data_IF_817049664017
#
_entry.id   IF_817049664017
#
_cell.length_a   1.000
_cell.length_b   1.000
_cell.length_c   1.000
_cell.angle_alpha   90.00
_cell.angle_beta   90.00
_cell.angle_gamma   90.00
#
_symmetry.space_group_name_H-M   'P 1'
#
loop_
_entity.id
_entity.type
_entity.pdbx_description
1 polymer ?
#
# COMPACT_ATOMS: atom_id res chain seq x y z
N UNK A 1 13.20 3.91 28.55
CA UNK A 1 12.34 5.14 29.71
C UNK A 1 11.58 4.92 28.96
N UNK A 2 10.27 5.47 28.99
CA UNK A 2 8.85 5.32 27.94
C UNK A 2 8.31 6.27 28.59
N UNK A 3 7.49 7.63 27.52
CA UNK A 3 6.35 8.39 27.96
C UNK A 3 4.93 7.73 28.34
N UNK A 4 4.83 6.81 28.16
CA UNK A 4 3.78 5.96 28.62
C UNK A 4 3.94 4.93 29.91
N UNK A 5 3.03 5.49 30.87
CA UNK A 5 3.48 4.43 32.03
C UNK A 5 2.77 2.79 32.01
N UNK A 6 1.37 2.91 31.89
CA UNK A 6 0.76 1.78 31.91
C UNK A 6 0.29 1.76 30.59
N UNK A 7 0.53 0.06 30.15
CA UNK A 7 -0.19 -0.30 28.96
C UNK A 7 -0.08 -1.66 28.43
N UNK A 8 -1.01 -2.87 28.19
CA UNK A 8 -0.91 -3.94 27.77
C UNK A 8 0.85 -4.45 27.27
N UNK A 9 0.72 -5.51 27.61
CA UNK A 9 2.19 -6.04 27.37
C UNK A 9 1.66 -6.92 26.27
N UNK A 10 0.63 -7.18 25.48
CA UNK A 10 0.12 -8.18 24.70
C UNK A 10 0.50 -8.11 23.31
N UNK A 11 1.02 -7.03 22.77
CA UNK A 11 1.80 -6.45 22.13
C UNK A 11 3.25 -6.58 21.20
N UNK A 12 4.06 -6.90 22.69
CA UNK A 12 5.40 -7.55 23.20
C UNK A 12 5.31 -8.72 23.00
N UNK A 13 4.48 -9.52 23.55
CA UNK A 13 4.21 -10.97 23.45
C UNK A 13 3.81 -11.41 22.36
N UNK A 14 3.23 -10.81 21.67
CA UNK A 14 2.66 -11.32 20.30
C UNK A 14 4.36 -11.22 19.26
N UNK A 15 4.86 -9.85 19.45
CA UNK A 15 6.43 -9.44 18.57
C UNK A 15 7.02 -10.71 19.21
N UNK A 16 7.43 -11.14 20.02
CA UNK A 16 8.14 -12.42 20.60
C UNK A 16 7.85 -13.45 19.99
N UNK A 17 6.62 -14.20 20.04
CA UNK A 17 5.96 -15.08 19.28
C UNK A 17 6.07 -14.88 18.28
N UNK A 18 6.22 -13.94 16.88
CA UNK A 18 6.32 -13.95 15.56
C UNK A 18 8.05 -14.15 15.44
N UNK A 19 9.04 -13.56 16.38
CA UNK A 19 10.17 -13.72 16.00
C UNK A 19 10.61 -14.99 16.37
N UNK A 20 10.50 -16.05 16.98
CA UNK A 20 10.36 -17.09 17.35
C UNK A 20 10.03 -18.23 16.21
N UNK A 21 8.58 -18.02 16.26
CA UNK A 21 8.13 -18.78 15.26
C UNK A 21 8.42 -18.70 14.08
N UNK A 22 8.52 -17.87 13.30
CA UNK A 22 9.12 -17.73 12.05
C UNK A 22 10.34 -17.56 11.63
N UNK A 23 10.77 -17.01 12.45
CA UNK A 23 12.44 -16.97 12.63
C UNK A 23 12.66 -15.57 10.93
N UNK A 24 14.08 -15.50 10.74
CA UNK A 24 14.88 -15.01 9.89
C UNK A 24 14.14 -15.62 7.89
N UNK A 25 13.60 -16.60 8.06
CA UNK A 25 13.47 -17.32 7.09
C UNK A 25 11.90 -17.29 6.85
N UNK A 26 11.14 -17.41 8.03
CA UNK A 26 9.52 -17.14 7.88
C UNK A 26 9.66 -15.82 7.57
N UNK A 27 10.05 -14.61 8.18
CA UNK A 27 9.97 -13.07 7.67
C UNK A 27 10.38 -13.12 6.24
N UNK A 28 11.61 -13.62 5.75
CA UNK A 28 11.83 -13.22 4.37
C UNK A 28 10.78 -13.83 3.69
N UNK A 29 10.36 -14.70 3.55
CA UNK A 29 9.48 -15.86 2.69
C UNK A 29 8.02 -14.85 2.57
N UNK A 30 7.42 -14.46 3.59
CA UNK A 30 6.47 -13.74 3.71
C UNK A 30 6.42 -12.15 3.05
N UNK A 31 7.68 -11.29 3.21
CA UNK A 31 8.04 -10.21 2.72
C UNK A 31 8.64 -10.37 1.19
N UNK A 32 9.11 -11.78 0.40
CA UNK A 32 8.84 -11.68 -0.77
C UNK A 32 7.67 -12.25 -1.57
N UNK A 33 6.78 -12.80 -0.49
CA UNK A 33 5.01 -13.15 -0.92
C UNK A 33 4.54 -11.39 -1.61
N UNK A 34 4.75 -10.61 -0.25
CA UNK A 34 4.73 -9.26 0.20
C UNK A 34 4.34 -8.75 -1.50
N UNK A 35 5.84 -8.73 -2.05
CA UNK A 35 6.66 -8.05 -3.08
C UNK A 35 6.33 -8.96 -4.68
N UNK A 36 6.25 -9.59 -4.56
CA UNK A 36 5.60 -10.49 -5.60
C UNK A 36 3.92 -10.19 -6.13
N UNK A 37 2.98 -9.88 -4.77
CA UNK A 37 1.81 -9.57 -4.86
C UNK A 37 1.61 -8.09 -5.41
N UNK A 38 2.77 -7.29 -4.57
CA UNK A 38 2.55 -6.23 -5.39
C UNK A 38 3.06 -5.56 -6.68
N UNK A 39 4.02 -6.40 -7.03
CA UNK A 39 4.57 -6.43 -8.54
C UNK A 39 3.32 -7.22 -9.45
N UNK A 40 2.67 -7.89 -9.24
CA UNK A 40 1.64 -8.41 -10.19
C UNK A 40 0.79 -7.40 -9.93
N UNK A 41 0.15 -7.02 -9.14
CA UNK A 41 -0.67 -5.77 -8.82
C UNK A 41 -0.29 -4.24 -10.28
N UNK A 42 1.06 -4.03 -9.80
CA UNK A 42 1.30 -3.15 -10.88
C UNK A 42 1.39 -3.54 -12.40
N UNK A 43 1.96 -4.67 -12.90
CA UNK A 43 1.76 -5.23 -13.77
C UNK A 43 -0.03 -5.16 -14.42
N UNK A 44 -0.62 -5.81 -13.66
CA UNK A 44 -1.75 -5.36 -13.96
C UNK A 44 -2.66 -4.07 -14.76
N UNK A 45 -2.34 -3.47 -13.78
CA UNK A 45 -2.68 -1.91 -14.07
C UNK A 45 -1.93 -1.37 -15.02
N UNK A 46 -0.69 -1.53 -14.83
CA UNK A 46 0.34 -1.11 -16.46
C UNK A 46 -0.48 -1.55 -17.31
N UNK A 47 -0.67 -3.26 -17.98
CA UNK A 47 -1.79 -3.44 -18.89
C UNK A 47 -2.93 -2.68 -19.40
N UNK A 48 -3.66 -2.23 -17.98
CA UNK A 48 -4.76 -1.48 -18.38
C UNK A 48 -4.63 -0.18 -19.24
N UNK A 49 -3.46 0.12 -19.68
CA UNK A 49 -3.04 1.23 -19.81
C UNK A 49 -3.03 2.65 -19.59
N UNK A 50 -4.16 2.44 -18.59
CA UNK A 50 -4.91 3.95 -17.57
C UNK A 50 -4.36 4.33 -16.78
N UNK A 51 -3.35 3.76 -15.70
CA UNK A 51 -2.69 3.97 -14.69
C UNK A 51 -1.52 4.59 -14.69
N UNK A 52 -0.58 5.52 -14.31
CA UNK A 52 0.52 6.11 -14.71
C UNK A 52 1.46 5.19 -12.81
N UNK A 53 2.08 4.57 -13.18
CA UNK A 53 3.19 3.85 -11.76
C UNK A 53 3.66 5.00 -11.25
N UNK A 54 3.37 5.68 -10.12
CA UNK A 54 4.39 6.19 -9.26
C UNK A 54 5.56 5.83 -8.33
N UNK A 55 5.09 4.67 -7.62
CA UNK A 55 6.00 3.79 -6.45
C UNK A 55 7.13 2.89 -7.33
N UNK A 56 8.22 3.19 -6.59
CA UNK A 56 9.43 2.31 -7.20
C UNK A 56 9.14 0.50 -6.74
N UNK A 57 9.75 -0.21 -7.69
CA UNK A 57 9.99 -1.73 -7.50
C UNK A 57 10.52 -2.38 -6.27
N UNK A 58 11.49 -0.85 -6.31
CA UNK A 58 12.40 -2.11 -4.62
C UNK A 58 11.82 -0.43 -3.83
N UNK A 59 11.38 -1.69 -2.47
CA UNK A 59 10.85 -0.75 -1.38
C UNK A 59 10.15 -1.80 -0.44
N UNK A 60 8.81 -0.60 0.41
CA UNK A 60 7.81 -1.35 0.80
C UNK A 60 7.00 -1.71 -0.22
N UNK A 61 6.21 -2.73 0.17
CA UNK A 61 5.07 -3.49 -0.67
C UNK A 61 4.51 -2.49 -1.15
N UNK A 62 4.32 -1.78 -1.34
CA UNK A 62 3.22 -0.44 -2.15
C UNK A 62 2.58 -0.46 -3.16
N UNK A 63 1.86 0.46 -3.85
CA UNK A 63 2.03 0.33 -4.98
C UNK A 63 1.44 1.95 -4.74
N UNK A 64 1.49 2.33 -5.67
CA UNK A 64 1.06 3.93 -5.71
C UNK A 64 0.89 4.33 -6.89
N UNK A 65 -0.12 4.78 -7.56
CA UNK A 65 -0.74 5.26 -8.55
C UNK A 65 -1.76 6.46 -9.15
N UNK A 66 -1.78 7.14 -10.31
CA UNK A 66 -2.70 8.01 -11.06
C UNK A 66 -2.95 7.80 -12.12
N UNK A 67 -4.21 8.18 -12.42
CA UNK A 67 -4.56 8.31 -13.63
C UNK A 67 -3.77 9.03 -15.03
N UNK A 68 -3.23 8.21 -16.15
CA UNK A 68 -2.80 9.09 -16.99
C UNK A 68 -3.17 10.38 -17.63
N UNK A 69 -4.72 9.82 -18.32
CA UNK A 69 -5.95 10.63 -18.67
C UNK A 69 -7.14 11.29 -18.00
N UNK A 70 -6.86 12.25 -17.57
CA UNK A 70 -8.13 13.59 -16.70
C UNK A 70 -9.21 14.14 -17.25
N UNK A 71 -9.48 13.89 -19.11
CA UNK A 71 -9.86 14.75 -20.20
C UNK A 71 -11.11 14.18 -19.96
N UNK A 72 -11.10 12.97 -19.42
CA UNK A 72 -12.42 12.28 -19.27
C UNK A 72 -13.63 12.57 -17.75
N UNK A 73 -12.88 13.74 -17.28
CA UNK A 73 -13.07 13.77 -15.75
C UNK A 73 -13.73 13.25 -14.97
N UNK A 74 -12.92 12.12 -15.14
CA UNK A 74 -12.93 11.15 -13.32
C UNK A 74 -11.46 11.38 -13.12
N UNK A 75 -11.63 11.58 -11.39
CA UNK A 75 -10.25 11.85 -10.58
C UNK A 75 -10.13 10.50 -10.14
N UNK A 76 -9.26 10.43 -9.24
CA UNK A 76 -8.87 9.32 -8.47
C UNK A 76 -9.95 9.07 -7.15
N UNK A 77 -10.62 10.27 -6.62
CA UNK A 77 -11.42 10.28 -5.61
C UNK A 77 -12.93 9.14 -5.92
N UNK A 78 -12.91 9.32 -7.37
CA UNK A 78 -14.27 8.78 -7.86
C UNK A 78 -13.88 7.26 -7.90
N UNK A 79 -12.73 7.02 -7.98
CA UNK A 79 -12.20 5.84 -8.27
C UNK A 79 -12.67 4.66 -6.76
N UNK A 80 -11.94 5.45 -5.96
CA UNK A 80 -11.73 5.05 -4.44
C UNK A 80 -13.24 4.77 -4.09
N UNK A 81 -14.21 6.05 -4.41
CA UNK A 81 -15.24 5.55 -3.89
C UNK A 81 -16.92 4.85 -4.69
N UNK A 82 -16.04 4.13 -5.58
CA UNK A 82 -16.70 2.93 -6.62
C UNK A 82 -16.05 1.96 -5.97
N UNK A 83 -14.85 1.93 -5.56
CA UNK A 83 -13.91 0.60 -5.29
C UNK A 83 -14.83 0.52 -3.80
N UNK A 84 -15.04 1.53 -2.84
CA UNK A 84 -15.46 0.89 -1.83
C UNK A 84 -17.25 0.84 -2.03
N UNK A 85 -17.97 0.60 -3.00
CA UNK A 85 -18.81 -0.27 -2.91
C UNK A 85 -18.42 -1.84 -3.49
N UNK A 86 -17.57 -2.17 -3.65
CA UNK A 86 -17.24 -3.32 -3.32
C UNK A 86 -16.52 -3.82 -2.29
N UNK A 87 -16.78 -2.94 -0.90
CA UNK A 87 -15.61 -3.08 0.04
C UNK A 87 -14.23 -2.93 0.36
N UNK A 88 -13.49 -2.25 -0.76
CA UNK A 88 -11.91 -2.21 -0.81
C UNK A 88 -11.97 -0.73 -0.64
N UNK A 89 -11.41 -0.66 0.69
CA UNK A 89 -11.09 0.74 0.74
C UNK A 89 -9.48 1.01 0.43
N UNK A 90 -9.32 2.25 -1.01
CA UNK A 90 -7.76 2.74 -1.59
C UNK A 90 -8.35 4.05 -1.33
N UNK A 91 -6.97 4.61 -0.46
CA UNK A 91 -7.11 6.02 -0.54
C UNK A 91 -6.61 6.72 -1.41
N UNK A 92 -7.34 7.84 -1.93
CA UNK A 92 -7.14 9.11 -3.01
C UNK A 92 -6.45 9.78 -1.80
N UNK A 93 -5.27 10.47 -2.66
CA UNK A 93 -4.49 11.84 -1.64
C UNK A 93 -3.86 12.97 -3.00
N UNK A 94 -3.58 14.06 -2.65
CA UNK A 94 -2.71 14.76 -3.15
C UNK A 94 -1.12 14.60 -2.33
N UNK A 95 -0.31 14.38 -3.49
CA UNK A 95 1.10 14.80 -2.95
C UNK A 95 1.22 15.99 -2.29
N UNK A 96 2.67 16.12 -1.28
CA UNK A 96 3.05 16.62 -0.27
C UNK A 96 3.46 18.14 -1.00
N UNK A 97 3.38 19.73 -0.15
CA UNK A 97 3.88 20.48 -0.65
C UNK A 97 4.73 20.59 -1.97
N UNK A 98 4.39 21.67 -2.67
CA UNK A 98 4.84 21.58 -4.50
C UNK A 98 4.72 20.28 -5.24
N UNK A 99 3.71 19.55 -4.66
CA UNK A 99 3.75 18.35 -5.90
C UNK A 99 2.14 17.97 -5.73
N UNK A 100 1.06 19.11 -5.36
CA UNK A 100 0.09 19.38 -4.91
C UNK A 100 -0.98 18.97 -6.38
N UNK A 101 -0.67 19.24 -7.14
CA UNK A 101 -0.94 19.05 -8.65
C UNK A 101 -1.19 17.32 -8.76
N UNK A 102 -0.57 16.74 -8.46
CA UNK A 102 -0.52 15.00 -8.10
C UNK A 102 -0.79 14.20 -7.10
N UNK A 103 -2.63 14.09 -7.61
CA UNK A 103 -3.46 13.41 -7.39
C UNK A 103 -3.29 11.71 -7.16
N UNK A 104 -2.71 10.57 -6.68
CA UNK A 104 -2.79 9.59 -6.70
C UNK A 104 -3.47 8.51 -5.53
N UNK A 105 -3.29 7.06 -6.07
CA UNK A 105 -4.19 6.07 -5.37
C UNK A 105 -2.70 5.34 -4.38
N UNK A 106 -3.34 5.09 -3.39
CA UNK A 106 -2.05 3.92 -2.50
C UNK A 106 -2.88 2.28 -2.35
N UNK A 107 -2.23 1.12 -2.55
CA UNK A 107 -2.64 -0.03 -2.37
C UNK A 107 -0.92 -0.07 -1.48
N UNK A 108 -1.76 -0.61 -0.35
CA UNK A 108 -0.34 -1.17 0.96
C UNK A 108 -0.85 -3.27 0.51
N UNK A 109 0.15 -3.32 0.33
CA UNK A 109 0.39 -5.26 0.20
C UNK A 109 0.58 -5.41 1.70
N UNK A 110 0.15 -6.93 2.30
CA UNK A 110 0.12 -7.18 3.40
C UNK A 110 0.03 -8.29 3.49
N UNK A 111 0.86 -8.68 4.18
CA UNK A 111 0.47 -10.55 5.04
C UNK A 111 -1.15 -10.95 5.84
#
# INVERSE_FOLDING_TARGET
FTLNFSKGASQIIGQYYQLIRLGFEGYKLIMENCRANARYLTQILEKTGRFKILSKDMGVPVVAFSLKDKSLGHDEYEISDHLRKFGWVVPAYTMAPDAQNVLLLRVVVRE
#
